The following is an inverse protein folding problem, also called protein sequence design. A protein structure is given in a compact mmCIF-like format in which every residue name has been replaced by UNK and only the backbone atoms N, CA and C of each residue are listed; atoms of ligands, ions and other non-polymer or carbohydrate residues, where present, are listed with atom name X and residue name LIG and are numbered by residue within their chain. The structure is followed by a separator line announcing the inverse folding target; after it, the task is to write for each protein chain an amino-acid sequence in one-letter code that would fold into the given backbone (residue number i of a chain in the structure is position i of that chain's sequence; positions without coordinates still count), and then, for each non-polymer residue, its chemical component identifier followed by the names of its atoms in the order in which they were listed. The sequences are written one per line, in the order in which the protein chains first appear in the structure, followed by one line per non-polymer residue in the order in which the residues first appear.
data_IF_929493927472
#
_entry.id   IF_929493927472
#
_cell.length_a   1.000
_cell.length_b   1.000
_cell.length_c   1.000
_cell.angle_alpha   90.00
_cell.angle_beta   90.00
_cell.angle_gamma   90.00
#
_symmetry.space_group_name_H-M   'P 1'
#
loop_
_entity.id
_entity.type
_entity.pdbx_description
1 polymer ?
#
# COMPACT_ATOMS: atom_id res chain seq x y z
N UNK A 1 20.39 88.63 16.49
CA UNK A 1 21.41 88.19 16.78
C UNK A 1 21.70 86.47 17.27
N UNK A 2 22.25 85.37 16.76
CA UNK A 2 21.84 83.65 16.60
C UNK A 2 22.35 83.69 18.22
N UNK A 3 21.80 82.68 19.28
CA UNK A 3 22.12 82.60 20.30
C UNK A 3 22.79 81.73 20.26
N UNK A 4 24.29 81.09 19.86
CA UNK A 4 24.79 79.87 20.09
C UNK A 4 24.62 79.56 20.93
N UNK A 5 24.53 78.44 21.16
CA UNK A 5 24.75 77.65 22.51
C UNK A 5 23.76 76.31 22.33
N UNK A 6 23.49 75.11 22.66
CA UNK A 6 23.22 73.55 22.48
C UNK A 6 21.69 73.82 23.60
N UNK A 7 21.02 74.32 22.93
CA UNK A 7 19.64 74.45 23.80
C UNK A 7 19.45 73.34 24.83
N UNK A 8 19.32 73.43 25.73
CA UNK A 8 18.89 72.76 27.10
C UNK A 8 17.35 72.80 27.24
N UNK A 9 16.77 71.48 27.31
CA UNK A 9 15.30 71.41 27.55
C UNK A 9 15.23 70.96 29.18
N UNK A 10 14.69 71.65 30.32
CA UNK A 10 14.59 71.05 31.59
C UNK A 10 12.90 70.82 31.60
N UNK A 11 12.38 69.90 32.24
CA UNK A 11 11.06 69.82 33.14
C UNK A 11 11.50 70.01 34.42
N UNK A 12 10.07 70.74 35.19
CA UNK A 12 9.87 70.21 36.68
C UNK A 12 8.53 69.97 36.64
N UNK A 13 7.73 69.11 37.62
CA UNK A 13 6.36 69.23 38.25
C UNK A 13 6.35 70.18 39.27
N UNK A 14 5.07 71.09 38.63
CA UNK A 14 4.83 71.97 38.95
C UNK A 14 3.65 71.83 40.27
N UNK A 15 3.65 72.79 41.18
CA UNK A 15 2.82 72.28 42.45
C UNK A 15 2.13 73.80 42.99
N UNK A 16 1.51 73.61 43.76
CA UNK A 16 0.93 75.04 43.99
C UNK A 16 1.17 75.25 45.34
N UNK A 17 2.29 74.75 46.37
CA UNK A 17 3.38 74.63 47.08
C UNK A 17 4.03 74.73 47.00
N UNK A 18 5.10 74.08 46.12
CA UNK A 18 6.57 74.14 45.65
C UNK A 18 6.72 73.40 44.77
N UNK A 19 7.23 74.47 43.71
CA UNK A 19 7.67 73.37 42.40
C UNK A 19 9.14 72.49 42.64
N UNK A 20 8.71 71.10 41.76
CA UNK A 20 9.79 70.47 42.42
C UNK A 20 11.23 70.86 41.17
N UNK A 21 12.30 69.50 41.91
CA UNK A 21 13.78 70.21 41.04
C UNK A 21 13.63 70.15 39.79
N UNK A 22 14.18 71.16 38.84
CA UNK A 22 14.73 70.89 37.60
C UNK A 22 15.27 69.45 36.85
N UNK A 23 14.93 68.98 35.96
CA UNK A 23 15.30 67.78 35.65
C UNK A 23 15.67 68.03 34.09
N UNK A 24 16.65 67.86 34.07
CA UNK A 24 17.47 67.72 32.87
C UNK A 24 16.70 67.07 31.55
N UNK A 25 15.96 67.28 30.29
CA UNK A 25 15.93 66.46 29.44
C UNK A 25 17.14 66.51 28.52
N UNK A 26 17.44 65.59 28.61
CA UNK A 26 18.22 65.04 27.14
C UNK A 26 18.23 64.61 25.65
N UNK A 27 18.45 65.66 25.09
CA UNK A 27 18.33 65.60 23.25
C UNK A 27 19.53 65.54 22.91
N UNK A 28 19.61 65.56 21.59
CA UNK A 28 20.57 64.84 21.10
C UNK A 28 21.57 65.90 20.89
N UNK A 29 21.45 67.23 21.21
CA UNK A 29 22.35 68.00 20.73
C UNK A 29 22.59 68.14 22.42
N UNK A 30 21.37 67.98 23.51
CA UNK A 30 22.43 67.75 25.09
C UNK A 30 22.24 66.39 25.25
N UNK A 31 23.64 65.71 25.17
CA UNK A 31 23.49 64.19 25.13
C UNK A 31 23.86 64.18 26.84
N UNK A 32 23.18 62.84 27.22
CA UNK A 32 24.03 62.59 28.79
C UNK A 32 25.50 62.16 28.80
N UNK A 33 26.29 62.81 29.97
CA UNK A 33 27.70 61.98 29.86
C UNK A 33 27.85 60.80 30.31
N UNK A 34 28.99 60.32 30.14
CA UNK A 34 29.09 58.91 30.68
C UNK A 34 29.10 57.96 32.01
N UNK A 35 29.60 59.13 32.64
CA UNK A 35 29.19 59.51 34.16
C UNK A 35 27.71 59.53 34.76
N UNK A 36 26.99 60.26 34.14
CA UNK A 36 25.35 60.51 34.13
C UNK A 36 24.70 59.21 34.35
N UNK A 37 25.36 58.34 33.20
CA UNK A 37 24.82 56.86 33.20
C UNK A 37 25.40 55.65 33.64
N UNK A 38 26.56 55.71 34.28
CA UNK A 38 27.06 54.80 34.81
C UNK A 38 27.83 54.17 33.98
N UNK A 39 28.66 54.57 33.00
CA UNK A 39 28.80 53.48 31.67
C UNK A 39 30.30 54.27 31.55
N UNK A 40 31.30 52.92 31.46
CA UNK A 40 32.57 53.18 31.36
C UNK A 40 33.10 53.72 29.76
N UNK A 41 33.78 54.44 29.94
CA UNK A 41 35.08 54.79 28.75
C UNK A 41 35.61 53.63 27.66
N UNK A 42 35.11 54.26 26.59
CA UNK A 42 36.03 53.02 25.38
C UNK A 42 37.16 53.22 25.63
N UNK A 43 37.94 53.79 26.11
CA UNK A 43 39.41 53.30 26.89
C UNK A 43 39.55 52.61 27.82
N UNK A 44 38.44 52.58 28.49
CA UNK A 44 38.79 51.17 29.38
C UNK A 44 38.29 50.21 29.13
N UNK A 45 37.88 49.66 27.68
CA UNK A 45 37.68 48.27 27.09
C UNK A 45 38.79 48.12 26.19
N UNK A 46 40.15 48.79 26.16
CA UNK A 46 41.44 48.52 25.39
C UNK A 46 42.15 46.82 25.59
N UNK A 47 41.89 46.74 26.74
CA UNK A 47 42.56 45.41 27.53
C UNK A 47 41.67 44.50 27.54
N UNK A 48 40.51 44.65 27.10
CA UNK A 48 39.49 43.41 27.16
C UNK A 48 39.09 42.87 25.77
N UNK A 49 38.96 41.60 25.42
CA UNK A 49 38.45 40.74 24.42
C UNK A 49 36.91 40.75 24.00
N UNK A 50 36.22 40.95 22.82
CA UNK A 50 35.01 40.85 22.71
C UNK A 50 34.62 39.54 22.62
N UNK A 51 33.47 39.27 22.96
CA UNK A 51 32.97 37.93 23.45
C UNK A 51 32.72 37.18 21.80
N UNK A 52 32.55 37.93 21.08
CA UNK A 52 32.15 37.44 19.61
C UNK A 52 33.28 37.62 19.15
N UNK A 53 34.58 37.50 19.40
CA UNK A 53 35.46 36.96 18.72
C UNK A 53 35.66 35.37 19.13
N UNK A 54 36.14 34.94 17.87
CA UNK A 54 36.47 33.10 17.92
C UNK A 54 38.15 33.06 18.15
N UNK A 55 38.22 31.45 18.73
CA UNK A 55 39.60 30.63 18.57
C UNK A 55 39.24 29.84 18.22
N UNK A 56 39.56 29.19 16.13
CA UNK A 56 39.18 28.33 15.68
C UNK A 56 37.78 27.70 15.66
N UNK A 57 36.73 29.18 15.50
CA UNK A 57 35.51 29.60 15.22
C UNK A 57 34.82 28.96 16.66
N UNK A 58 35.25 28.94 17.90
CA UNK A 58 34.56 28.79 19.07
C UNK A 58 34.25 30.58 19.74
N UNK A 59 33.33 30.68 20.06
CA UNK A 59 33.45 31.58 21.46
C UNK A 59 33.95 31.93 22.25
N UNK A 60 34.36 32.80 22.75
CA UNK A 60 34.95 33.47 24.01
C UNK A 60 33.84 33.40 25.03
N UNK A 61 32.64 32.38 25.56
CA UNK A 61 31.27 32.98 26.43
C UNK A 61 32.00 31.73 27.51
N UNK A 62 32.87 31.16 27.49
CA UNK A 62 33.39 30.01 28.20
C UNK A 62 34.75 29.56 27.92
N UNK A 63 35.45 28.18 28.88
CA UNK A 63 36.23 28.28 28.62
C UNK A 63 36.43 26.86 27.17
N UNK A 64 37.70 27.34 26.51
CA UNK A 64 37.68 26.91 25.28
C UNK A 64 38.39 25.60 25.27
N UNK A 65 38.17 24.41 25.22
CA UNK A 65 38.75 23.16 24.68
C UNK A 65 38.58 23.27 22.98
N UNK A 66 40.15 23.18 22.81
CA UNK A 66 40.67 22.67 21.50
C UNK A 66 40.99 20.57 21.50
N UNK A 67 40.47 20.72 20.30
CA UNK A 67 40.64 19.01 20.11
C UNK A 67 41.86 18.95 18.68
N UNK A 68 42.16 17.81 18.02
CA UNK A 68 42.80 17.72 17.01
C UNK A 68 42.23 18.74 15.80
N UNK A 69 40.69 18.62 15.99
CA UNK A 69 40.11 18.51 14.27
C UNK A 69 40.18 20.26 14.25
N UNK A 70 40.13 20.80 15.49
CA UNK A 70 40.04 22.33 15.81
C UNK A 70 41.81 22.80 14.87
N UNK A 71 42.59 22.42 14.60
CA UNK A 71 44.11 22.57 14.38
C UNK A 71 44.03 22.21 13.20
N UNK A 72 44.22 22.36 12.08
CA UNK A 72 44.21 22.13 10.69
C UNK A 72 45.74 21.46 10.42
N UNK A 73 46.78 21.47 11.06
CA UNK A 73 47.99 20.97 10.84
C UNK A 73 48.24 20.00 11.57
N UNK A 74 47.58 19.11 12.40
CA UNK A 74 47.48 18.51 13.46
C UNK A 74 47.11 17.31 13.40
N UNK A 75 47.35 15.80 13.63
CA UNK A 75 47.17 14.78 12.88
C UNK A 75 46.52 13.80 14.86
N UNK A 76 45.61 13.66 14.66
CA UNK A 76 44.98 13.11 15.95
C UNK A 76 45.96 12.03 16.64
N UNK A 77 45.84 11.65 17.81
CA UNK A 77 46.85 10.62 18.48
C UNK A 77 46.35 9.43 17.79
N UNK A 78 45.02 9.19 17.40
CA UNK A 78 44.20 7.87 17.10
C UNK A 78 44.69 7.85 15.29
N UNK A 79 44.79 9.16 14.67
CA UNK A 79 45.03 8.83 13.62
C UNK A 79 46.90 8.51 13.14
N UNK A 80 47.61 8.95 13.87
CA UNK A 80 49.11 8.83 14.27
C UNK A 80 49.26 7.22 14.21
N UNK A 81 48.40 6.87 15.38
CA UNK A 81 48.94 5.45 15.79
C UNK A 81 48.04 4.52 14.53
N UNK A 82 47.24 5.15 14.31
CA UNK A 82 46.52 3.96 12.74
C UNK A 82 47.30 4.21 11.40
N UNK A 83 47.92 4.98 11.27
CA UNK A 83 48.52 5.46 9.76
C UNK A 83 49.74 5.86 9.53
N UNK A 84 50.80 6.21 10.63
CA UNK A 84 51.94 6.86 10.48
C UNK A 84 53.00 5.67 11.44
N UNK A 85 52.39 5.16 12.27
CA UNK A 85 53.25 3.77 13.09
C UNK A 85 53.36 3.10 11.36
N UNK A 86 54.49 2.14 11.25
CA UNK A 86 54.49 1.72 10.21
C UNK A 86 53.30 0.13 10.15
N UNK A 87 52.77 0.51 9.10
CA UNK A 87 51.61 -0.07 8.68
C UNK A 87 52.28 -1.97 8.84
N UNK A 88 52.11 -2.42 9.76
CA UNK A 88 52.77 -3.99 9.88
C UNK A 88 53.86 -4.46 8.62
N UNK A 89 54.86 -4.53 9.31
CA UNK A 89 56.08 -5.41 8.50
C UNK A 89 56.10 -7.24 8.65
N UNK A 90 55.86 -7.59 7.60
CA UNK A 90 55.24 -9.23 7.68
C UNK A 90 56.71 -9.80 7.63
N UNK A 91 57.18 -10.44 8.70
CA UNK A 91 58.08 -11.68 8.39
C UNK A 91 57.61 -12.91 8.00
N UNK A 92 57.24 -13.89 6.54
CA UNK A 92 56.86 -14.97 6.54
C UNK A 92 54.91 -15.44 6.54
N UNK A 93 54.43 -13.44 6.47
CA UNK A 93 53.09 -13.38 6.75
C UNK A 93 52.81 -13.64 8.03
N UNK A 94 53.61 -13.18 9.07
CA UNK A 94 53.20 -13.04 10.22
C UNK A 94 53.33 -11.34 10.29
N UNK A 95 52.86 -10.47 11.33
CA UNK A 95 52.77 -9.40 11.94
C UNK A 95 53.94 -9.60 13.12
N UNK A 96 55.06 -8.31 12.39
CA UNK A 96 56.04 -7.84 13.48
C UNK A 96 55.00 -6.68 14.66
N UNK A 97 54.88 -7.68 15.45
CA UNK A 97 54.07 -6.52 16.05
C UNK A 97 54.83 -7.71 17.75
N UNK A 98 54.26 -6.67 19.34
CA UNK A 98 54.89 -7.36 20.43
C UNK A 98 55.94 -7.79 20.61
N UNK A 99 56.05 -8.52 21.78
CA UNK A 99 57.74 -8.87 22.27
C UNK A 99 58.50 -9.99 21.73
N UNK A 100 57.81 -10.80 20.73
CA UNK A 100 58.45 -12.12 20.54
C UNK A 100 58.07 -12.29 19.37
N UNK A 101 58.38 -12.99 18.21
CA UNK A 101 57.56 -13.72 17.42
C UNK A 101 58.30 -15.56 17.21
N UNK A 102 57.38 -16.20 17.16
CA UNK A 102 57.68 -17.97 17.28
C UNK A 102 57.18 -18.27 15.72
N UNK A 103 57.81 -18.58 15.24
CA UNK A 103 58.03 -19.22 13.38
C UNK A 103 57.85 -20.54 14.14
N UNK A 104 56.95 -21.34 12.87
CA UNK A 104 56.56 -22.77 12.83
C UNK A 104 57.27 -23.51 11.27
N UNK A 105 57.64 -23.95 11.47
CA UNK A 105 58.28 -24.55 10.22
C UNK A 105 57.66 -24.37 8.93
N UNK A 106 56.32 -24.38 8.84
CA UNK A 106 55.41 -23.73 7.66
C UNK A 106 55.54 -22.65 7.40
N UNK A 107 56.16 -21.82 8.24
CA UNK A 107 56.91 -20.46 8.50
C UNK A 107 57.76 -20.01 7.24
N UNK A 108 58.82 -20.91 6.86
CA UNK A 108 59.81 -20.81 6.43
C UNK A 108 59.47 -21.67 4.85
N UNK A 109 60.02 -20.95 4.11
CA UNK A 109 60.21 -21.67 2.73
C UNK A 109 61.30 -22.62 2.41
N UNK A 110 61.07 -24.33 1.90
CA UNK A 110 62.02 -24.90 2.06
C UNK A 110 62.00 -25.64 3.07
N UNK A 111 61.92 -25.77 4.19
CA UNK A 111 62.08 -26.93 5.70
C UNK A 111 61.17 -27.69 5.83
N UNK A 112 60.86 -28.58 6.40
CA UNK A 112 60.09 -29.75 6.90
C UNK A 112 60.43 -29.83 8.32
N UNK A 113 59.44 -29.46 8.99
CA UNK A 113 59.32 -29.82 10.45
C UNK A 113 59.97 -31.31 10.84
N UNK A 114 60.51 -31.32 12.24
CA UNK A 114 61.42 -32.69 12.36
C UNK A 114 60.07 -33.48 12.79
N UNK A 115 58.73 -33.30 12.46
CA UNK A 115 57.51 -34.83 12.51
C UNK A 115 57.43 -34.85 11.05
N UNK A 116 57.68 -34.57 10.18
CA UNK A 116 57.30 -34.11 8.99
C UNK A 116 58.72 -35.13 8.72
N UNK A 117 59.96 -35.09 8.82
CA UNK A 117 60.57 -35.09 8.61
C UNK A 117 60.97 -37.29 9.16
N UNK A 118 59.97 -37.18 10.46
CA UNK A 118 60.27 -38.35 11.03
C UNK A 118 58.95 -39.48 10.35
N UNK A 119 58.13 -38.59 9.91
CA UNK A 119 56.61 -39.48 9.38
C UNK A 119 57.03 -39.52 7.92
N UNK A 120 57.91 -38.73 7.31
CA UNK A 120 57.47 -39.41 5.92
C UNK A 120 58.99 -39.51 5.05
N UNK A 121 60.13 -39.47 5.86
CA UNK A 121 61.07 -39.49 5.60
C UNK A 121 61.92 -40.50 6.44
N UNK A 122 62.64 -41.71 5.67
CA UNK A 122 63.65 -42.73 6.30
C UNK A 122 64.99 -42.17 6.10
N UNK A 123 65.81 -41.79 7.61
CA UNK A 123 67.05 -41.95 7.40
C UNK A 123 67.84 -42.56 6.42
N UNK A 124 69.16 -42.19 5.90
CA UNK A 124 70.05 -42.84 4.27
C UNK A 124 70.72 -44.32 5.19
N UNK A 125 70.98 -44.02 5.97
CA UNK A 125 71.37 -45.28 6.87
C UNK A 125 70.89 -46.41 7.15
N UNK A 126 69.65 -46.48 7.09
CA UNK A 126 68.90 -47.88 7.17
C UNK A 126 68.49 -47.85 5.56
N UNK A 127 68.85 -49.67 6.01
CA UNK A 127 69.33 -50.70 5.31
C UNK A 127 68.02 -51.54 4.77
N UNK A 128 68.23 -51.53 3.55
CA UNK A 128 67.49 -52.78 3.28
C UNK A 128 68.24 -54.36 2.63
N UNK A 129 68.06 -55.04 3.48
CA UNK A 129 68.77 -56.32 3.27
C UNK A 129 70.04 -55.84 3.19
N UNK A 130 70.99 -55.20 4.32
CA UNK A 130 72.08 -54.63 4.79
C UNK A 130 72.75 -53.34 3.72
N UNK A 131 72.09 -53.45 2.78
CA UNK A 131 72.31 -51.92 1.69
C UNK A 131 72.02 -50.96 2.05
N UNK A 132 72.15 -49.94 2.46
CA UNK A 132 72.29 -48.66 2.77
C UNK A 132 71.12 -47.69 1.70
N UNK A 133 69.70 -47.24 2.24
CA UNK A 133 69.15 -46.57 1.42
C UNK A 133 69.73 -44.56 0.88
N UNK A 134 71.20 -44.85 0.83
CA UNK A 134 72.03 -43.97 0.50
C UNK A 134 71.87 -43.45 -1.22
N UNK A 135 71.45 -44.61 -1.78
CA UNK A 135 71.39 -44.83 -3.73
C UNK A 135 70.58 -45.30 -3.62
N UNK A 136 70.20 -46.01 -5.01
CA UNK A 136 69.90 -46.60 -5.61
C UNK A 136 69.84 -48.45 -5.11
N UNK A 137 69.22 -48.69 -4.55
CA UNK A 137 69.13 -50.20 -3.99
C UNK A 137 69.31 -51.42 -5.33
N UNK A 138 70.32 -52.18 -5.71
CA UNK A 138 70.34 -53.25 -6.65
C UNK A 138 70.25 -54.53 -5.85
N UNK A 139 69.09 -55.25 -5.68
CA UNK A 139 69.35 -56.46 -4.81
C UNK A 139 69.89 -57.41 -5.56
N UNK A 140 70.99 -58.22 -5.63
CA UNK A 140 71.13 -59.22 -5.93
C UNK A 140 71.02 -60.57 -5.16
N UNK A 141 71.42 -61.83 -6.06
CA UNK A 141 70.76 -63.32 -4.81
C UNK A 141 71.35 -63.32 -4.16
N UNK A 142 72.70 -62.55 -3.00
CA UNK A 142 73.02 -62.02 -2.06
C UNK A 142 72.44 -61.87 -1.08
N UNK A 143 71.21 -60.97 -1.57
CA UNK A 143 70.24 -59.75 -0.63
C UNK A 143 69.18 -60.91 -0.87
N UNK A 144 68.57 -61.90 -1.34
CA UNK A 144 67.21 -62.42 -1.56
C UNK A 144 67.25 -63.56 -0.98
N UNK A 145 67.76 -64.29 0.21
CA UNK A 145 68.42 -65.69 0.26
C UNK A 145 66.79 -66.84 0.04
N UNK A 146 65.67 -65.78 -0.01
CA UNK A 146 64.72 -67.09 0.10
C UNK A 146 63.92 -66.59 -1.11
N UNK A 147 64.26 -65.75 -2.71
CA UNK A 147 63.68 -65.82 -3.62
C UNK A 147 65.01 -66.98 -4.36
N UNK A 148 65.61 -67.42 -4.26
CA UNK A 148 66.30 -68.69 -4.89
C UNK A 148 65.46 -69.89 -4.92
N UNK A 149 64.27 -70.13 -4.37
CA UNK A 149 63.89 -71.55 -4.72
C UNK A 149 62.62 -71.20 -5.45
N UNK A 150 62.10 -69.98 -6.38
CA UNK A 150 61.30 -70.25 -6.90
C UNK A 150 61.33 -70.00 -8.69
N UNK A 151 61.52 -70.90 -9.31
CA UNK A 151 61.45 -70.29 -10.87
C UNK A 151 59.97 -70.09 -11.36
N UNK A 152 60.06 -68.40 -11.91
CA UNK A 152 58.75 -68.13 -12.04
C UNK A 152 58.56 -67.25 -12.93
N UNK A 153 58.14 -68.11 -14.17
CA UNK A 153 58.23 -67.02 -15.64
C UNK A 153 56.32 -66.54 -16.29
N UNK A 154 57.00 -65.47 -16.48
CA UNK A 154 56.01 -64.99 -17.05
C UNK A 154 54.31 -64.71 -17.07
N UNK A 155 53.86 -63.08 -17.31
CA UNK A 155 52.48 -62.61 -17.77
C UNK A 155 51.50 -63.66 -17.53
N UNK A 156 50.56 -63.13 -16.70
CA UNK A 156 49.30 -62.63 -16.72
C UNK A 156 48.23 -62.75 -15.32
N UNK A 157 47.73 -61.97 -14.68
CA UNK A 157 46.51 -61.68 -13.72
C UNK A 157 46.47 -60.61 -13.22
N UNK A 158 45.79 -59.51 -13.95
CA UNK A 158 44.64 -58.78 -12.82
C UNK A 158 43.66 -59.51 -13.00
N UNK A 159 42.64 -59.20 -12.05
CA UNK A 159 41.49 -60.51 -11.79
C UNK A 159 40.77 -59.65 -12.79
N UNK A 160 40.37 -60.41 -13.88
CA UNK A 160 39.30 -59.86 -15.55
C UNK A 160 37.69 -60.29 -14.69
N UNK A 161 37.68 -60.44 -13.27
CA UNK A 161 36.00 -61.14 -13.27
C UNK A 161 35.24 -60.26 -12.38
N UNK A 162 35.76 -58.91 -12.02
CA UNK A 162 35.18 -57.89 -10.79
C UNK A 162 34.16 -56.99 -12.35
N UNK A 163 33.07 -57.13 -11.70
CA UNK A 163 32.34 -56.22 -12.70
C UNK A 163 31.69 -54.77 -12.10
N UNK A 164 31.52 -53.67 -12.51
CA UNK A 164 31.17 -52.66 -12.32
C UNK A 164 29.20 -52.16 -12.90
N UNK A 165 28.55 -53.00 -11.96
CA UNK A 165 26.99 -52.37 -12.81
C UNK A 165 26.78 -53.50 -14.20
N UNK A 166 27.37 -54.57 -13.61
CA UNK A 166 27.30 -55.63 -14.92
C UNK A 166 28.10 -55.75 -15.94
N UNK A 167 29.19 -54.34 -16.00
CA UNK A 167 30.13 -54.67 -16.99
C UNK A 167 31.76 -54.57 -15.94
N UNK A 168 32.57 -55.43 -17.09
CA UNK A 168 33.65 -55.94 -16.84
C UNK A 168 34.77 -55.13 -17.12
N UNK A 169 35.40 -54.99 -15.71
CA UNK A 169 36.72 -54.05 -15.78
C UNK A 169 38.23 -54.40 -16.63
N UNK A 170 37.88 -53.96 -17.88
CA UNK A 170 38.33 -54.70 -19.20
C UNK A 170 39.04 -53.31 -20.04
N UNK A 171 40.03 -53.47 -20.25
CA UNK A 171 40.66 -52.02 -21.43
C UNK A 171 40.93 -50.96 -20.30
N UNK A 172 41.38 -49.67 -21.78
CA UNK A 172 41.96 -48.51 -21.20
C UNK A 172 41.38 -47.94 -20.12
N UNK A 173 40.09 -47.52 -20.51
CA UNK A 173 38.68 -46.75 -19.91
C UNK A 173 37.65 -47.16 -20.28
N UNK A 174 36.51 -47.63 -18.44
CA UNK A 174 35.35 -47.31 -18.36
C UNK A 174 34.72 -46.31 -18.67
N UNK A 175 33.40 -46.46 -19.77
CA UNK A 175 32.44 -45.81 -19.51
C UNK A 175 31.21 -46.29 -19.48
N UNK A 176 30.53 -45.68 -18.36
CA UNK A 176 28.96 -45.95 -17.76
C UNK A 176 27.97 -44.85 -18.48
N UNK A 177 26.99 -45.49 -18.94
CA UNK A 177 25.67 -44.90 -18.96
C UNK A 177 24.61 -44.93 -18.02
N UNK A 178 23.77 -44.16 -17.98
CA UNK A 178 22.68 -43.85 -17.47
C UNK A 178 21.64 -45.43 -17.05
N UNK A 179 21.88 -46.08 -18.52
CA UNK A 179 21.38 -47.28 -18.16
C UNK A 179 22.16 -48.59 -17.76
N UNK A 180 23.23 -47.97 -16.89
CA UNK A 180 24.17 -49.33 -16.52
C UNK A 180 23.82 -48.93 -15.28
N UNK A 181 23.02 -48.36 -14.92
CA UNK A 181 22.70 -48.60 -13.33
C UNK A 181 21.20 -48.41 -13.15
N UNK A 182 20.89 -49.38 -12.08
CA UNK A 182 19.65 -49.67 -11.66
C UNK A 182 18.65 -48.40 -10.76
N UNK A 183 17.67 -48.39 -11.24
CA UNK A 183 17.25 -47.18 -10.12
C UNK A 183 17.55 -45.69 -10.26
N UNK A 184 17.99 -44.77 -11.82
CA UNK A 184 18.43 -43.83 -12.37
C UNK A 184 17.61 -43.83 -13.50
N UNK A 185 16.76 -42.14 -13.35
CA UNK A 185 16.63 -41.66 -14.85
C UNK A 185 17.79 -40.52 -15.37
N UNK A 186 17.79 -40.68 -16.90
CA UNK A 186 18.57 -39.84 -17.16
C UNK A 186 18.69 -38.25 -17.13
N UNK A 187 19.43 -37.16 -17.24
CA UNK A 187 18.64 -35.68 -17.08
C UNK A 187 17.56 -35.53 -18.24
N UNK A 188 17.85 -36.25 -19.63
CA UNK A 188 17.08 -36.35 -20.41
C UNK A 188 15.30 -36.65 -20.03
N UNK A 189 15.24 -38.33 -19.87
CA UNK A 189 13.77 -38.68 -18.78
C UNK A 189 13.38 -37.87 -18.25
N UNK A 190 14.25 -37.36 -17.43
CA UNK A 190 13.75 -36.44 -15.60
C UNK A 190 13.29 -35.26 -16.54
N UNK A 191 13.39 -34.82 -17.38
CA UNK A 191 13.15 -33.37 -18.24
C UNK A 191 11.65 -33.65 -18.74
N UNK A 192 11.58 -34.82 -19.16
CA UNK A 192 10.48 -35.18 -20.19
C UNK A 192 9.41 -35.75 -19.46
N UNK A 193 9.41 -36.21 -18.00
CA UNK A 193 8.87 -37.06 -17.29
C UNK A 193 8.40 -36.35 -15.78
N UNK A 194 9.02 -35.79 -15.40
CA UNK A 194 8.94 -34.65 -14.03
C UNK A 194 9.08 -33.02 -14.30
N UNK A 195 7.88 -31.97 -13.93
CA UNK A 195 8.33 -31.04 -13.55
C UNK A 195 9.21 -30.67 -12.60
N UNK A 196 10.35 -29.47 -12.80
CA UNK A 196 10.92 -29.02 -11.61
C UNK A 196 9.89 -28.57 -10.29
N UNK A 197 10.15 -28.78 -8.85
CA UNK A 197 9.69 -28.72 -7.58
C UNK A 197 9.54 -26.94 -7.44
N UNK A 198 10.66 -25.91 -8.29
CA UNK A 198 10.79 -24.59 -8.06
C UNK A 198 9.84 -23.98 -9.30
N UNK A 199 9.08 -24.68 -10.06
CA UNK A 199 8.02 -24.01 -10.92
C UNK A 199 6.49 -23.86 -9.55
N UNK A 200 5.99 -22.51 -10.48
CA UNK A 200 5.01 -22.08 -9.71
C UNK A 200 3.59 -21.78 -10.52
N UNK A 201 2.87 -22.28 -10.28
CA UNK A 201 1.49 -21.98 -11.02
C UNK A 201 0.74 -21.05 -9.95
N UNK A 202 0.59 -19.38 -10.39
CA UNK A 202 -0.50 -18.84 -9.47
C UNK A 202 0.60 -18.30 -8.09
N UNK A 203 1.59 -18.33 -8.12
CA UNK A 203 2.86 -18.20 -6.72
C UNK A 203 2.81 -19.46 -5.34
N UNK A 204 1.54 -20.73 -6.28
CA UNK A 204 1.94 -22.14 -5.72
C UNK A 204 2.85 -22.89 -5.61
N UNK A 205 3.59 -23.38 -5.25
CA UNK A 205 5.04 -24.28 -5.57
C UNK A 205 4.39 -25.60 -5.89
N UNK A 206 4.85 -26.25 -7.13
CA UNK A 206 4.07 -28.02 -7.32
C UNK A 206 4.61 -29.37 -6.24
N UNK A 207 5.17 -28.88 -4.98
CA UNK A 207 5.73 -29.33 -3.97
C UNK A 207 4.28 -30.56 -3.36
N UNK A 208 2.83 -30.36 -3.65
CA UNK A 208 1.75 -30.68 -3.45
C UNK A 208 0.74 -30.51 -4.66
N UNK A 209 -0.56 -31.15 -4.15
CA UNK A 209 -1.91 -30.95 -4.57
C UNK A 209 -2.17 -29.21 -4.51
N UNK A 210 -2.51 -28.42 -5.90
CA UNK A 210 -2.82 -27.28 -6.08
C UNK A 210 -4.24 -27.24 -6.55
N UNK A 211 -4.62 -26.12 -4.95
CA UNK A 211 -6.55 -26.20 -5.90
C UNK A 211 -6.12 -24.09 -5.64
N UNK A 212 -6.35 -23.96 -7.36
CA UNK A 212 -6.85 -22.22 -7.47
C UNK A 212 -8.06 -22.01 -6.84
N UNK A 213 -8.85 -21.26 -6.78
CA UNK A 213 -9.54 -20.07 -6.62
C UNK A 213 -9.92 -19.23 -7.50
N UNK A 214 -10.96 -18.60 -7.54
CA UNK A 214 -11.48 -17.17 -8.41
C UNK A 214 -10.57 -15.89 -7.86
N UNK A 215 -9.77 -15.60 -6.88
CA UNK A 215 -8.82 -14.65 -6.80
C UNK A 215 -7.66 -15.24 -7.51
N UNK A 216 -7.37 -16.19 -7.69
CA UNK A 216 -5.92 -16.92 -7.98
C UNK A 216 -6.26 -15.95 -9.99
N UNK A 217 -7.29 -16.29 -10.61
CA UNK A 217 -7.37 -15.95 -11.91
C UNK A 217 -8.19 -14.50 -12.27
N UNK A 218 -8.19 -13.70 -11.15
CA UNK A 218 -8.42 -12.33 -11.29
C UNK A 218 -10.21 -12.47 -11.62
N UNK A 219 -10.65 -13.29 -11.06
CA UNK A 219 -12.55 -13.82 -11.62
C UNK A 219 -13.32 -13.57 -10.40
N UNK A 220 -14.54 -12.87 -10.15
CA UNK A 220 -15.43 -13.36 -8.69
C UNK A 220 -15.68 -14.67 -8.72
N UNK A 221 -16.64 -14.64 -7.55
CA UNK A 221 -17.34 -16.25 -7.28
C UNK A 221 -18.16 -16.10 -7.51
N UNK A 222 -19.11 -17.72 -7.80
CA UNK A 222 -20.47 -17.64 -7.80
C UNK A 222 -21.32 -16.61 -6.87
N UNK A 223 -20.86 -16.68 -5.91
CA UNK A 223 -22.12 -15.90 -4.67
C UNK A 223 -21.82 -14.44 -5.01
N UNK A 224 -20.70 -14.00 -5.68
CA UNK A 224 -20.71 -12.48 -5.87
C UNK A 224 -21.33 -12.03 -7.19
N UNK A 225 -21.36 -12.98 -8.21
CA UNK A 225 -21.77 -12.49 -9.47
C UNK A 225 -23.54 -12.88 -8.69
N UNK A 226 -24.55 -14.09 -8.08
CA UNK A 226 -25.46 -14.31 -8.01
C UNK A 226 -25.73 -12.79 -7.50
N UNK A 227 -25.13 -12.06 -5.97
CA UNK A 227 -25.57 -11.22 -5.26
C UNK A 227 -25.28 -9.69 -5.99
N UNK A 228 -24.57 -9.33 -7.14
CA UNK A 228 -24.77 -8.51 -7.84
C UNK A 228 -26.14 -8.96 -8.89
N UNK A 229 -26.28 -9.63 -9.61
CA UNK A 229 -27.46 -9.91 -10.40
C UNK A 229 -28.48 -9.70 -9.55
N UNK A 230 -28.87 -10.33 -7.97
CA UNK A 230 -29.99 -10.20 -7.29
C UNK A 230 -30.07 -8.73 -6.96
N UNK A 231 -29.04 -7.84 -6.77
CA UNK A 231 -29.30 -6.21 -6.26
C UNK A 231 -29.86 -5.61 -7.91
N UNK A 232 -29.72 -6.44 -8.69
CA UNK A 232 -29.89 -5.59 -10.11
C UNK A 232 -31.03 -5.79 -10.85
N UNK A 233 -31.42 -7.43 -10.25
CA UNK A 233 -33.01 -7.58 -10.47
C UNK A 233 -34.10 -6.72 -9.69
N UNK A 234 -33.54 -6.17 -8.20
CA UNK A 234 -34.49 -5.41 -7.31
C UNK A 234 -34.25 -4.18 -7.73
N UNK A 235 -33.41 -3.91 -8.97
CA UNK A 235 -33.26 -2.04 -9.41
C UNK A 235 -34.33 -2.21 -10.66
N UNK A 236 -34.33 -3.07 -11.28
CA UNK A 236 -35.34 -3.14 -12.68
C UNK A 236 -36.29 -3.34 -12.04
N UNK A 237 -36.99 -4.41 -11.24
CA UNK A 237 -38.75 -4.12 -10.44
C UNK A 237 -39.34 -3.29 -9.86
N UNK A 238 -38.10 -2.22 -9.49
CA UNK A 238 -38.74 -0.99 -8.95
C UNK A 238 -39.01 0.09 -10.22
N UNK A 239 -38.25 0.05 -11.01
CA UNK A 239 -38.34 1.02 -11.97
C UNK A 239 -39.24 0.36 -12.93
N UNK A 240 -40.05 -0.58 -13.19
CA UNK A 240 -40.45 -1.34 -14.27
C UNK A 240 -41.94 -1.81 -13.37
N UNK A 241 -42.22 -1.07 -12.87
CA UNK A 241 -43.51 -1.21 -11.89
C UNK A 241 -44.72 -0.94 -12.96
N UNK A 242 -44.96 -1.52 -13.35
CA UNK A 242 -46.35 -1.34 -14.77
C UNK A 242 -47.31 -1.21 -13.21
N UNK A 243 -47.82 -0.04 -12.88
CA UNK A 243 -49.30 0.18 -12.14
C UNK A 243 -50.00 0.07 -13.01
N UNK A 244 -51.31 -1.01 -12.72
CA UNK A 244 -52.20 -0.94 -13.02
C UNK A 244 -52.65 0.43 -13.23
N UNK A 245 -53.11 1.40 -14.38
CA UNK A 245 -54.04 2.96 -14.55
C UNK A 245 -55.35 2.37 -14.16
N UNK A 246 -55.98 1.12 -13.86
CA UNK A 246 -57.36 1.51 -13.23
C UNK A 246 -57.36 1.24 -11.93
N UNK A 247 -58.37 2.33 -11.51
CA UNK A 247 -58.81 2.02 -10.04
C UNK A 247 -60.79 1.80 -9.72
N UNK A 248 -60.92 0.77 -9.02
CA UNK A 248 -62.32 0.17 -9.27
C UNK A 248 -62.69 0.63 -7.36
N UNK A 249 -64.44 1.45 -7.35
CA UNK A 249 -64.14 1.75 -6.45
C UNK A 249 -65.93 1.52 -6.00
N UNK A 250 -66.11 0.42 -5.12
CA UNK A 250 -67.05 -0.69 -5.99
C UNK A 250 -68.74 0.38 -5.29
N UNK A 251 -68.47 0.86 -3.95
CA UNK A 251 -69.68 1.85 -3.51
C UNK A 251 -69.19 3.02 -3.38
N UNK A 252 -69.58 4.65 -3.32
CA UNK A 252 -69.71 5.27 -2.89
C UNK A 252 -70.30 5.98 -2.36
N UNK A 253 -70.55 6.44 -0.66
CA UNK A 253 -71.24 6.69 0.36
C UNK A 253 -71.08 8.10 0.60
N UNK A 254 -69.80 8.58 0.14
CA UNK A 254 -70.23 10.48 0.38
C UNK A 254 -68.78 10.86 -0.28
N UNK A 255 -68.07 10.92 -0.23
CA UNK A 255 -66.87 11.28 -1.18
C UNK A 255 -66.16 10.71 -2.20
N UNK A 256 -65.75 11.06 -3.96
CA UNK A 256 -65.47 9.92 -4.76
C UNK A 256 -64.01 10.69 -4.66
N UNK A 257 -63.25 10.01 -4.19
CA UNK A 257 -61.55 10.43 -4.34
C UNK A 257 -61.09 10.01 -5.44
N UNK A 258 -60.99 10.53 -6.59
CA UNK A 258 -59.75 10.49 -7.65
C UNK A 258 -58.40 10.38 -7.69
N UNK A 259 -57.96 8.97 -6.70
CA UNK A 259 -56.59 8.98 -6.47
C UNK A 259 -55.22 8.74 -7.48
N UNK A 260 -54.60 9.89 -7.97
CA UNK A 260 -54.13 9.36 -9.09
C UNK A 260 -52.61 9.14 -8.63
N UNK A 261 -52.39 9.03 -7.59
CA UNK A 261 -51.28 8.14 -7.11
C UNK A 261 -51.10 6.97 -7.73
N UNK A 262 -50.01 6.67 -8.10
CA UNK A 262 -48.90 5.21 -8.40
C UNK A 262 -49.52 5.13 -10.19
N UNK A 263 -49.78 6.14 -10.77
CA UNK A 263 -50.09 6.88 -11.93
C UNK A 263 -51.57 6.26 -12.54
N UNK A 264 -52.68 6.11 -11.57
CA UNK A 264 -53.88 5.65 -11.90
C UNK A 264 -54.42 7.05 -12.85
N UNK A 265 -55.45 6.58 -13.48
CA UNK A 265 -55.48 7.24 -14.55
C UNK A 265 -57.24 7.22 -15.02
N UNK A 266 -57.91 6.04 -14.65
CA UNK A 266 -59.01 5.83 -14.80
C UNK A 266 -59.02 5.22 -13.65
N UNK A 267 -60.78 5.16 -12.91
CA UNK A 267 -61.86 5.41 -12.27
C UNK A 267 -62.90 4.50 -12.78
N UNK A 268 -63.64 3.10 -11.71
CA UNK A 268 -64.70 3.10 -11.81
C UNK A 268 -65.40 3.13 -10.55
N UNK A 269 -66.43 4.34 -10.47
CA UNK A 269 -67.27 3.86 -9.00
C UNK A 269 -68.99 4.16 -9.46
N UNK A 270 -69.05 3.21 -8.31
CA UNK A 270 -70.38 3.14 -8.39
C UNK A 270 -71.10 4.55 -6.85
N UNK A 271 -72.39 5.04 -7.35
CA UNK A 271 -72.38 5.99 -6.74
C UNK A 271 -73.70 5.41 -5.38
N UNK A 272 -73.83 5.01 -4.47
CA UNK A 272 -75.06 4.91 -3.80
C UNK A 272 -75.80 6.05 -3.01
N UNK A 273 -74.65 7.23 -2.14
CA UNK A 273 -75.44 8.44 -1.47
C UNK A 273 -76.57 9.46 -2.95
N UNK A 274 -77.29 9.73 -2.27
CA UNK A 274 -78.26 10.89 -3.12
C UNK A 274 -76.82 12.09 -3.99
N UNK A 275 -76.72 12.57 -3.16
CA UNK A 275 -75.12 13.27 -3.56
C UNK A 275 -74.15 12.95 -3.39
N UNK A 276 -73.22 12.40 -4.05
CA UNK A 276 -71.87 12.77 -3.68
C UNK A 276 -70.82 13.45 -4.22
N UNK A 277 -70.08 14.08 -3.65
CA UNK A 277 -68.48 14.91 -3.06
C UNK A 277 -67.57 14.25 -4.34
N UNK A 278 -67.15 14.89 -4.78
CA UNK A 278 -65.98 14.77 -5.77
C UNK A 278 -64.68 15.42 -6.04
N UNK A 279 -63.30 14.11 -5.71
CA UNK A 279 -62.53 15.19 -5.65
C UNK A 279 -61.31 14.59 -6.07
N UNK A 280 -60.29 14.81 -6.21
CA UNK A 280 -59.28 14.97 -7.77
C UNK A 280 -57.73 15.08 -6.49
N UNK A 281 -57.15 13.86 -6.27
CA UNK A 281 -55.97 13.93 -5.11
C UNK A 281 -54.35 13.54 -5.97
N UNK A 282 -53.58 14.00 -5.50
CA UNK A 282 -52.35 13.16 -5.67
C UNK A 282 -51.90 13.91 -7.44
N UNK A 283 -52.59 14.58 -8.28
CA UNK A 283 -52.65 15.55 -9.44
C UNK A 283 -50.92 15.70 -9.43
N UNK A 284 -50.46 15.80 -10.55
CA UNK A 284 -49.20 16.28 -10.63
C UNK A 284 -48.07 17.86 -10.22
N UNK A 285 -49.29 18.34 -9.86
CA UNK A 285 -49.31 19.81 -9.25
C UNK A 285 -48.07 20.42 -9.91
N UNK A 286 -48.00 20.40 -10.99
CA UNK A 286 -47.15 21.83 -12.03
C UNK A 286 -47.83 22.09 -13.39
N UNK A 287 -47.93 23.30 -13.13
CA UNK A 287 -48.04 24.60 -14.79
C UNK A 287 -47.40 23.90 -16.25
N UNK A 288 -46.78 22.69 -16.29
CA UNK A 288 -45.99 22.03 -17.41
C UNK A 288 -46.73 20.97 -17.91
N UNK A 289 -47.65 20.13 -16.84
CA UNK A 289 -48.16 18.90 -16.97
C UNK A 289 -49.05 18.47 -17.43
N UNK A 290 -50.05 18.01 -18.38
CA UNK A 290 -51.13 17.32 -18.92
C UNK A 290 -51.22 15.97 -18.25
N UNK A 291 -52.15 15.67 -17.91
CA UNK A 291 -53.13 14.71 -17.43
C UNK A 291 -54.44 14.90 -17.40
N UNK A 292 -54.69 13.62 -17.52
CA UNK A 292 -56.15 12.80 -18.26
C UNK A 292 -56.63 11.81 -17.28
N UNK A 293 -58.15 12.32 -16.93
CA UNK A 293 -58.49 11.29 -15.93
C UNK A 293 -59.84 10.62 -17.43
N UNK A 294 -59.97 9.12 -17.11
CA UNK A 294 -61.40 8.85 -17.46
C UNK A 294 -62.18 8.24 -16.26
N UNK A 295 -63.40 8.52 -16.22
CA UNK A 295 -64.16 7.81 -14.36
C UNK A 295 -65.42 7.33 -15.52
N UNK A 296 -65.44 6.03 -15.13
CA UNK A 296 -66.72 5.24 -15.05
C UNK A 296 -67.57 5.50 -14.22
N UNK A 297 -69.18 6.01 -14.17
CA UNK A 297 -69.67 6.22 -12.96
C UNK A 297 -70.99 5.42 -13.02
N UNK A 298 -71.55 4.56 -12.27
CA UNK A 298 -72.54 3.51 -12.58
C UNK A 298 -73.48 4.13 -11.28
N UNK A 299 -74.84 4.39 -11.54
CA UNK A 299 -76.09 4.55 -11.06
C UNK A 299 -76.04 3.72 -10.04
N UNK A 300 -75.82 3.56 -8.92
CA UNK A 300 -75.85 2.45 -7.55
C UNK A 300 -77.68 2.29 -6.93
N UNK A 301 -78.01 3.64 -6.82
CA UNK A 301 -79.45 3.53 -6.61
C UNK A 301 -80.31 4.47 -7.67
N UNK A 302 -79.85 4.67 -8.66
CA UNK A 302 -80.43 5.71 -9.37
C UNK A 302 -80.84 7.13 -9.44
N UNK A 303 -80.84 8.35 -10.02
CA UNK A 303 -81.00 9.54 -9.51
C UNK A 303 -79.62 10.17 -8.77
N UNK A 304 -78.63 9.35 -8.79
CA UNK A 304 -77.14 9.89 -8.15
C UNK A 304 -76.89 10.81 -8.98
N UNK A 305 -76.52 12.11 -7.77
CA UNK A 305 -75.89 13.42 -8.13
C UNK A 305 -74.14 13.27 -8.20
N UNK A 306 -73.52 14.00 -8.97
CA UNK A 306 -71.91 14.71 -8.24
C UNK A 306 -72.25 15.99 -8.21
N UNK A 307 -71.48 16.25 -6.78
CA UNK A 307 -71.32 18.13 -6.62
C UNK A 307 -70.03 18.12 -7.44
N UNK A 308 -70.03 18.67 -8.30
CA UNK A 308 -68.77 18.54 -9.21
C UNK A 308 -67.71 20.22 -8.64
N UNK A 309 -66.45 19.59 -8.54
CA UNK A 309 -65.08 20.77 -7.90
C UNK A 309 -65.57 21.81 -8.54
N UNK A 310 -65.28 23.17 -8.11
CA UNK A 310 -65.20 24.23 -8.73
C UNK A 310 -64.21 24.83 -9.58
N UNK A 311 -62.89 24.01 -9.56
CA UNK A 311 -61.92 24.30 -10.09
C UNK A 311 -62.20 22.95 -11.64
N UNK A 312 -63.43 22.48 -11.96
CA UNK A 312 -63.31 21.55 -13.10
C UNK A 312 -64.58 22.63 -13.53
N UNK A 313 -64.19 23.06 -15.50
CA UNK A 313 -64.78 23.78 -16.01
C UNK A 313 -65.30 23.06 -17.32
N UNK A 314 -66.55 23.31 -17.31
CA UNK A 314 -67.39 22.58 -18.26
C UNK A 314 -67.81 23.20 -19.91
N UNK A 315 -68.12 22.69 -20.77
CA UNK A 315 -68.61 23.11 -21.74
C UNK A 315 -69.72 23.87 -21.78
N UNK A 316 -69.53 25.42 -22.09
CA UNK A 316 -70.51 26.19 -21.86
C UNK A 316 -71.25 26.97 -20.45
N UNK A 317 -70.19 26.74 -19.52
CA UNK A 317 -70.17 26.39 -17.99
C UNK A 317 -71.61 25.75 -17.43
N UNK A 318 -71.93 24.25 -18.38
CA UNK A 318 -73.10 23.51 -17.73
C UNK A 318 -72.40 22.28 -17.53
N UNK A 319 -72.89 21.80 -16.09
CA UNK A 319 -72.16 20.65 -15.43
C UNK A 319 -73.12 19.79 -16.18
N UNK A 320 -72.34 18.11 -16.61
CA UNK A 320 -73.14 17.19 -17.47
C UNK A 320 -74.49 16.42 -16.80
N UNK A 321 -75.25 16.64 -17.13
CA UNK A 321 -76.66 16.02 -16.80
C UNK A 321 -76.20 14.05 -16.76
N UNK A 322 -76.14 13.24 -15.63
CA UNK A 322 -75.71 12.08 -15.47
C UNK A 322 -76.83 11.55 -15.92
N UNK A 323 -76.71 10.30 -16.53
CA UNK A 323 -77.88 9.20 -16.76
C UNK A 323 -78.89 8.75 -15.37
N UNK A 324 -80.24 8.68 -14.92
CA UNK A 324 -81.27 8.71 -13.78
C UNK A 324 -81.32 7.24 -13.26
N UNK A 325 -81.34 5.99 -14.31
CA UNK A 325 -81.15 4.47 -14.80
C UNK A 325 -80.44 4.05 -13.60
N UNK A 326 -81.01 3.39 -12.98
CA UNK A 326 -79.96 2.53 -11.78
C UNK A 326 -79.37 1.78 -12.68
N UNK A 327 -77.90 1.20 -12.27
CA UNK A 327 -77.35 0.53 -13.02
C UNK A 327 -76.59 1.33 -14.54
N UNK A 328 -77.05 2.15 -14.83
CA UNK A 328 -76.59 3.00 -16.05
C UNK A 328 -74.97 3.55 -15.45
N UNK A 329 -74.60 3.23 -16.76
CA UNK A 329 -73.06 4.27 -16.85
C UNK A 329 -72.94 5.12 -17.60
N UNK A 330 -72.44 6.21 -16.96
CA UNK A 330 -72.04 7.39 -17.58
C UNK A 330 -70.26 7.30 -17.18
N UNK A 331 -69.65 7.58 -18.59
CA UNK A 331 -68.25 7.87 -18.76
C UNK A 331 -67.73 9.62 -18.82
N UNK A 332 -66.90 10.22 -18.00
CA UNK A 332 -66.33 11.77 -17.63
C UNK A 332 -65.26 11.25 -18.28
N UNK A 333 -64.24 12.11 -19.41
CA UNK A 333 -63.05 12.42 -18.91
C UNK A 333 -62.95 13.87 -18.38
N UNK A 334 -61.69 13.70 -17.70
CA UNK A 334 -61.14 15.11 -17.26
C UNK A 334 -59.84 15.50 -18.04
N UNK A 335 -58.85 16.77 -18.19
CA UNK A 335 -58.13 16.62 -18.66
C UNK A 335 -57.55 17.67 -17.84
N UNK A 336 -56.55 18.17 -17.45
CA UNK A 336 -55.60 19.48 -17.09
C UNK A 336 -54.40 19.13 -17.97
N UNK A 337 -54.29 20.63 -18.29
CA UNK A 337 -52.85 20.96 -18.98
C UNK A 337 -51.99 21.91 -17.58
N UNK A 338 -52.13 22.01 -16.85
CA UNK A 338 -51.69 22.52 -15.49
C UNK A 338 -51.30 21.45 -13.66
N UNK A 339 -50.98 20.36 -14.12
CA UNK A 339 -51.14 19.47 -12.72
C UNK A 339 -52.07 19.28 -12.21
N UNK A 340 -53.27 19.69 -12.94
CA UNK A 340 -54.44 19.10 -11.66
C UNK A 340 -55.24 20.56 -11.22
N UNK A 341 -54.30 21.85 -11.41
CA UNK A 341 -55.14 22.89 -11.11
C UNK A 341 -56.26 23.86 -11.56
N UNK A 342 -56.83 23.42 -12.90
CA UNK A 342 -57.48 23.62 -13.70
C UNK A 342 -58.06 22.02 -14.57
N UNK A 343 -59.24 21.74 -14.36
CA UNK A 343 -59.89 20.50 -15.04
C UNK A 343 -60.33 20.39 -16.03
N UNK A 344 -60.32 20.40 -17.45
CA UNK A 344 -61.69 20.73 -18.34
C UNK A 344 -62.27 19.12 -18.11
N UNK A 345 -63.76 19.18 -18.28
CA UNK A 345 -64.57 18.10 -18.00
C UNK A 345 -65.55 17.82 -19.12
N UNK A 346 -65.54 16.71 -19.89
CA UNK A 346 -66.30 16.26 -21.01
C UNK A 346 -67.07 15.11 -20.30
N UNK A 347 -68.25 14.83 -20.38
CA UNK A 347 -68.99 13.64 -20.63
C UNK A 347 -69.17 13.57 -22.18
N UNK A 348 -68.49 12.29 -21.97
CA UNK A 348 -68.18 10.94 -23.62
C UNK A 348 -69.51 10.52 -23.77
N UNK A 349 -69.80 9.80 -22.60
CA UNK A 349 -70.70 8.89 -23.15
C UNK A 349 -71.60 8.76 -21.73
N UNK A 350 -72.96 8.16 -22.18
CA UNK A 350 -73.86 8.30 -21.21
C UNK A 350 -74.82 6.83 -21.59
N UNK A 351 -75.65 6.45 -20.60
CA UNK A 351 -76.67 5.53 -20.63
C UNK A 351 -76.04 4.17 -21.11
N UNK A 352 -74.75 3.97 -21.02
CA UNK A 352 -74.55 2.43 -21.00
C UNK A 352 -74.80 1.78 -20.32
N UNK A 353 -75.02 0.60 -20.60
CA UNK A 353 -74.87 -0.88 -19.76
C UNK A 353 -73.88 -1.75 -19.92
N UNK A 354 -73.45 -2.36 -18.62
CA UNK A 354 -72.01 -3.32 -18.69
C UNK A 354 -72.54 -4.30 -19.40
#
# INVERSE_FOLDING_TARGET
MSKTGTPVLNIRNFSTASNGAWYKIYTSADKPTLTELGAAAATDLSNYVPITRTVNGKALTANITLMAADISDVYSKTYIDSNVVPKVFQLNGHALSGTALNLVAADILDVYSQTQVNNTFVAKTVTVNGLPLSGNITLTAAQLTDMASLAYSNSTYVPKTFLINNKPLSGTNIQLVAADISDVYSRTESNGLFALRITTINGYALNSNVTLNYNDVGTYSKAQIDAKDAALQANIDTKVTITQDLLTINNVEDTLELDMSDGKRVFKATLTAPVTQLSVINASGSNLNSQTITMLLTQGTGANKISWPSNVKWSYGREPVLTFTKDAIDVIQFLSVDGGSTWYGSLLMADLQE
#
